data_IF_420760035593
#
_entry.id   IF_420760035593
#
_cell.length_a   1.000
_cell.length_b   1.000
_cell.length_c   1.000
_cell.angle_alpha   90.00
_cell.angle_beta   90.00
_cell.angle_gamma   90.00
#
_symmetry.space_group_name_H-M   'P 1'
#
loop_
_entity.id
_entity.type
_entity.pdbx_description
1 polymer ?
#
# COMPACT_ATOMS: atom_id res chain seq x y z
N UNK A 1 3.63 -28.44 -11.92
CA UNK A 1 2.35 -27.38 -12.09
C UNK A 1 1.74 -27.69 -10.64
N UNK A 2 1.94 -26.66 -9.42
CA UNK A 2 2.00 -27.10 -8.08
C UNK A 2 2.04 -25.81 -7.58
N UNK A 3 3.37 -25.17 -7.89
CA UNK A 3 3.92 -23.76 -6.73
C UNK A 3 2.94 -22.81 -6.95
N UNK A 4 2.70 -22.39 -8.10
CA UNK A 4 1.99 -21.18 -8.42
C UNK A 4 0.75 -20.90 -7.50
N UNK A 5 -0.04 -21.98 -7.66
CA UNK A 5 -1.57 -22.29 -6.56
C UNK A 5 -1.38 -22.03 -5.18
N UNK A 6 -0.05 -23.03 -4.42
CA UNK A 6 0.19 -22.75 -3.43
C UNK A 6 1.01 -21.12 -2.75
N UNK A 7 1.48 -20.60 -3.92
CA UNK A 7 1.67 -18.80 -3.85
C UNK A 7 0.11 -18.02 -3.62
N UNK A 8 -0.78 -18.40 -4.66
CA UNK A 8 -1.58 -17.71 -4.38
C UNK A 8 -2.47 -18.03 -3.19
N UNK A 9 -3.08 -19.23 -2.53
CA UNK A 9 -3.72 -19.50 -1.65
C UNK A 9 -2.59 -18.70 -0.68
N UNK A 10 -1.41 -18.62 -0.32
CA UNK A 10 -0.98 -18.05 0.90
C UNK A 10 -0.73 -16.58 0.86
N UNK A 11 -0.78 -16.23 -0.43
CA UNK A 11 -1.43 -14.43 -0.45
C UNK A 11 -2.68 -14.25 0.06
N UNK A 12 -3.60 -15.37 -0.26
CA UNK A 12 -5.01 -14.98 0.24
C UNK A 12 -5.08 -14.79 1.61
N UNK A 13 -4.78 -15.73 2.00
CA UNK A 13 -4.28 -15.76 3.74
C UNK A 13 -3.54 -14.81 4.31
N UNK A 14 -2.40 -14.12 3.75
CA UNK A 14 -1.77 -13.12 4.07
C UNK A 14 -2.60 -11.89 4.48
N UNK A 15 -3.06 -11.43 2.64
CA UNK A 15 -3.87 -10.64 2.84
C UNK A 15 -5.21 -10.74 3.61
N UNK A 16 -5.78 -11.74 3.99
CA UNK A 16 -6.98 -11.53 5.50
C UNK A 16 -6.52 -11.48 6.53
N UNK A 17 -5.12 -12.03 7.13
CA UNK A 17 -4.77 -11.79 8.59
C UNK A 17 -3.59 -10.35 8.30
N UNK A 18 -3.69 -9.74 7.37
CA UNK A 18 -3.40 -8.04 7.73
C UNK A 18 -4.20 -7.31 7.69
N UNK A 19 -5.26 -7.45 7.02
CA UNK A 19 -6.69 -7.09 6.99
C UNK A 19 -7.57 -7.25 8.45
N UNK A 20 -7.11 -8.48 8.96
CA UNK A 20 -7.83 -8.31 10.16
C UNK A 20 -7.05 -7.36 11.46
N UNK A 21 -5.56 -7.45 11.25
CA UNK A 21 -4.84 -6.72 12.31
C UNK A 21 -4.89 -5.04 11.74
N UNK A 22 -5.26 -4.87 10.77
CA UNK A 22 -5.51 -3.35 10.20
C UNK A 22 -6.75 -2.78 11.17
N UNK A 23 -8.06 -3.73 11.04
CA UNK A 23 -9.27 -3.08 11.55
C UNK A 23 -8.94 -3.31 13.47
N UNK A 24 -8.24 -4.42 13.20
CA UNK A 24 -8.25 -4.23 15.04
C UNK A 24 -7.65 -3.52 15.70
N UNK A 25 -6.58 -2.54 14.56
CA UNK A 25 -6.11 -1.33 15.17
C UNK A 25 -6.67 -0.53 15.23
N UNK A 26 -7.67 0.25 14.11
CA UNK A 26 -8.23 0.87 13.91
C UNK A 26 -9.51 0.97 14.83
N UNK A 27 -10.19 -0.52 15.51
CA UNK A 27 -11.06 -0.07 16.33
C UNK A 27 -10.67 -0.04 17.62
N UNK A 28 -9.09 -0.49 18.10
CA UNK A 28 -8.45 -0.08 18.83
C UNK A 28 -8.01 1.17 19.33
N UNK A 29 -8.51 2.03 18.42
CA UNK A 29 -7.61 3.49 18.20
C UNK A 29 -6.29 3.25 18.29
N UNK A 30 -5.35 2.30 17.59
CA UNK A 30 -3.76 1.96 18.07
C UNK A 30 -3.07 2.35 16.13
N UNK A 31 -4.20 2.75 15.52
CA UNK A 31 -3.52 2.78 14.15
C UNK A 31 -2.94 4.10 13.96
N UNK A 32 -1.75 3.89 13.16
CA UNK A 32 -0.16 5.12 13.69
C UNK A 32 -0.24 5.52 11.50
N UNK A 33 -0.12 6.25 11.18
CA UNK A 33 1.09 6.58 10.26
C UNK A 33 2.26 6.85 10.80
N UNK A 34 2.83 5.75 11.21
CA UNK A 34 4.38 5.35 11.37
C UNK A 34 5.21 4.45 10.27
N UNK A 35 6.44 4.15 10.61
CA UNK A 35 7.20 3.15 10.23
C UNK A 35 7.00 1.63 10.42
N UNK A 36 6.34 1.87 12.36
CA UNK A 36 6.00 0.41 12.99
C UNK A 36 4.94 -0.56 12.41
N UNK A 37 3.77 0.97 12.42
CA UNK A 37 2.72 0.08 11.83
C UNK A 37 2.67 -0.25 10.21
N UNK A 38 3.76 0.50 9.40
CA UNK A 38 3.65 -0.53 7.85
C UNK A 38 4.61 -1.45 7.54
N UNK A 39 5.64 -1.39 8.86
CA UNK A 39 6.62 -2.65 8.93
C UNK A 39 6.04 -3.97 9.76
N UNK A 40 4.87 -3.63 10.77
CA UNK A 40 4.23 -4.72 11.56
C UNK A 40 2.78 -5.32 10.11
N UNK A 41 2.52 -4.48 9.16
CA UNK A 41 1.64 -4.96 8.62
C UNK A 41 2.41 -5.62 6.92
N UNK A 42 3.54 -5.06 6.87
CA UNK A 42 4.30 -5.61 5.61
C UNK A 42 4.28 -7.47 5.91
N UNK A 43 4.71 -7.13 7.63
CA UNK A 43 5.29 -8.37 8.05
C UNK A 43 3.80 -9.94 7.41
N UNK A 44 2.80 -9.32 8.12
CA UNK A 44 1.86 -10.00 7.47
C UNK A 44 1.65 -10.18 5.96
N UNK A 45 1.33 -8.81 5.30
CA UNK A 45 1.55 -9.20 3.81
C UNK A 45 2.52 -10.15 2.95
N UNK A 46 3.65 -10.19 3.42
CA UNK A 46 4.58 -10.51 2.77
C UNK A 46 5.19 -12.10 3.38
N UNK A 47 4.53 -12.43 4.43
CA UNK A 47 4.94 -14.12 5.40
C UNK A 47 5.39 -14.71 4.34
N UNK A 48 6.24 -15.41 4.80
CA UNK A 48 6.90 -16.25 3.77
C UNK A 48 6.44 -16.47 2.16
N UNK A 49 6.38 -14.71 1.73
CA UNK A 49 6.29 -14.55 0.07
C UNK A 49 7.54 -13.80 -0.25
N UNK A 50 8.35 -12.70 0.77
CA UNK A 50 9.18 -12.11 0.48
C UNK A 50 10.89 -12.94 0.98
N UNK A 51 11.68 -12.34 0.55
CA UNK A 51 12.91 -12.75 0.68
C UNK A 51 13.08 -12.21 2.46
N UNK A 52 12.61 -11.18 2.42
CA UNK A 52 12.16 -10.40 3.97
C UNK A 52 11.36 -10.24 4.40
N UNK A 53 10.47 -10.06 5.42
CA UNK A 53 9.35 -9.13 5.79
C UNK A 53 9.34 -8.33 7.11
N UNK A 54 8.47 -7.44 6.89
CA UNK A 54 8.33 -6.28 8.32
C UNK A 54 9.70 -5.58 8.38
N UNK A 55 10.67 -5.82 7.43
CA UNK A 55 11.69 -4.56 7.51
C UNK A 55 12.22 -4.06 6.26
N UNK A 56 12.89 -2.76 6.08
CA UNK A 56 12.94 -2.51 4.91
C UNK A 56 14.58 -2.95 4.35
N UNK A 57 14.15 -3.30 2.87
CA UNK A 57 14.74 -4.03 1.63
C UNK A 57 16.52 -3.40 2.28
N UNK A 58 17.80 -4.28 1.70
CA UNK A 58 18.89 -3.94 2.21
C UNK A 58 19.47 -4.29 0.39
N UNK A 59 18.93 -4.08 -0.81
CA UNK A 59 18.93 -4.19 -1.75
C UNK A 59 17.99 -3.55 -3.19
N UNK A 60 18.82 -3.62 -4.14
CA UNK A 60 18.19 -2.97 -5.50
C UNK A 60 17.02 -4.00 -5.55
N UNK A 61 15.83 -2.71 -6.20
CA UNK A 61 14.49 -3.80 -6.85
C UNK A 61 14.37 -3.18 -7.61
N UNK A 62 13.23 -4.07 -8.69
CA UNK A 62 12.52 -3.07 -10.23
C UNK A 62 11.66 -3.29 -10.06
N UNK A 63 10.54 -2.51 -11.18
CA UNK A 63 8.95 -2.87 -10.95
C UNK A 63 8.66 -3.40 -12.33
N UNK A 64 7.95 -4.28 -12.30
CA UNK A 64 7.50 -4.89 -13.79
C UNK A 64 6.84 -4.00 -14.43
N UNK A 65 7.70 -4.51 -16.05
CA UNK A 65 6.64 -3.31 -16.60
C UNK A 65 6.39 -1.75 -17.25
N UNK A 66 7.75 -1.15 -16.15
CA UNK A 66 8.49 0.09 -16.17
C UNK A 66 10.07 -0.03 -16.05
N UNK A 67 10.03 0.94 -16.77
CA UNK A 67 12.02 1.07 -16.43
C UNK A 67 12.49 2.09 -15.37
N UNK A 68 11.69 2.24 -14.36
CA UNK A 68 11.83 3.16 -13.29
C UNK A 68 12.63 2.17 -12.36
N UNK A 69 13.25 3.34 -11.57
CA UNK A 69 14.72 2.70 -10.38
C UNK A 69 14.09 3.21 -9.38
N UNK A 70 13.60 2.66 -8.61
CA UNK A 70 13.32 2.46 -6.93
C UNK A 70 14.65 3.27 -6.47
N UNK A 71 14.30 4.14 -5.36
CA UNK A 71 15.65 4.64 -5.02
C UNK A 71 16.32 3.74 -4.50
N UNK A 72 17.64 4.14 -4.10
CA UNK A 72 18.71 3.06 -3.57
C UNK A 72 18.32 2.89 -1.61
N UNK A 73 18.81 1.87 -1.66
CA UNK A 73 18.10 1.46 -0.21
C UNK A 73 18.83 1.70 0.77
N UNK A 74 19.86 2.85 1.49
CA UNK A 74 20.41 3.54 2.28
C UNK A 74 19.77 4.55 2.40
N UNK A 75 18.83 5.01 1.47
CA UNK A 75 18.30 6.29 1.74
C UNK A 75 17.03 6.26 1.84
N UNK A 76 16.23 4.67 1.72
CA UNK A 76 14.66 4.61 1.96
C UNK A 76 14.40 4.74 3.71
N UNK A 77 14.85 4.84 4.73
CA UNK A 77 14.89 5.52 5.86
C UNK A 77 14.77 6.87 6.20
N UNK A 78 15.59 7.44 5.62
CA UNK A 78 15.50 9.51 5.77
C UNK A 78 13.91 9.44 4.54
N UNK A 79 13.80 8.99 3.44
CA UNK A 79 12.87 9.21 2.74
C UNK A 79 11.49 8.91 3.15
N UNK A 80 11.33 7.62 4.06
CA UNK A 80 10.26 7.24 4.61
C UNK A 80 9.93 7.86 5.87
N UNK A 81 10.69 8.78 6.28
CA UNK A 81 10.42 9.90 7.32
C UNK A 81 10.02 11.46 7.01
N UNK A 82 11.00 11.60 6.45
CA UNK A 82 10.44 12.80 5.55
C UNK A 82 9.17 12.57 4.43
N UNK A 83 8.40 11.69 4.09
CA UNK A 83 7.41 11.23 3.34
C UNK A 83 6.34 11.19 4.48
N UNK A 84 6.79 10.76 5.20
CA UNK A 84 5.48 10.75 6.74
C UNK A 84 5.01 12.26 7.32
N UNK A 85 6.59 13.11 6.95
CA UNK A 85 6.14 14.65 7.27
C UNK A 85 5.44 15.00 6.47
N UNK A 86 5.73 14.89 5.29
CA UNK A 86 4.58 15.55 4.23
C UNK A 86 3.20 14.69 4.26
N UNK A 87 3.33 13.51 4.37
CA UNK A 87 1.90 13.32 4.57
C UNK A 87 0.97 13.57 5.36
N UNK A 88 1.50 13.96 7.00
CA UNK A 88 0.83 14.27 8.04
C UNK A 88 0.62 15.64 7.86
N UNK A 89 1.43 16.41 6.86
CA UNK A 89 0.90 18.18 6.69
C UNK A 89 -0.32 18.16 5.36
N UNK A 90 -0.38 16.70 4.81
CA UNK A 90 -1.56 16.91 3.47
C UNK A 90 -2.97 17.09 4.41
N UNK A 91 -3.70 18.11 4.07
CA UNK A 91 -5.28 18.39 4.35
C UNK A 91 -5.97 17.14 3.53
N UNK A 92 -6.75 16.93 4.10
CA UNK A 92 -8.00 16.01 3.97
C UNK A 92 -7.95 14.39 4.09
N UNK A 93 -8.29 13.60 5.22
CA UNK A 93 -7.90 12.13 4.76
C UNK A 93 -7.90 11.34 3.74
N UNK A 94 -9.04 12.05 2.56
CA UNK A 94 -8.90 10.74 1.02
C UNK A 94 -7.44 11.14 0.41
N UNK A 95 -7.34 12.43 0.23
CA UNK A 95 -5.26 12.72 -0.12
C UNK A 95 -4.50 12.15 0.29
N UNK A 96 -4.44 12.09 1.58
CA UNK A 96 -3.52 11.86 2.65
C UNK A 96 -3.43 10.28 2.04
N UNK A 97 -4.54 9.87 2.37
CA UNK A 97 -4.34 8.16 2.09
C UNK A 97 -4.40 8.08 1.06
N UNK A 98 -4.21 8.78 -0.41
CA UNK A 98 -4.28 7.84 -1.37
C UNK A 98 -2.85 8.58 -1.93
N UNK A 99 -1.97 9.40 -1.49
CA UNK A 99 -0.80 9.93 -1.23
C UNK A 99 0.43 8.64 -0.30
N UNK A 100 -0.51 8.79 0.34
CA UNK A 100 0.58 7.37 1.29
C UNK A 100 0.47 6.15 0.08
N UNK A 101 -0.64 5.35 -0.44
CA UNK A 101 -0.52 4.46 -1.33
C UNK A 101 0.24 4.52 -2.08
N UNK A 102 0.69 5.81 -2.95
CA UNK A 102 1.45 6.42 -4.23
C UNK A 102 2.58 6.10 -3.89
N UNK A 103 3.06 7.08 -2.24
CA UNK A 103 4.17 7.06 -1.87
C UNK A 103 4.79 5.74 -1.94
N UNK A 104 4.10 4.90 -0.96
CA UNK A 104 4.60 3.47 -0.45
C UNK A 104 4.87 2.77 -2.03
N UNK A 105 4.35 2.90 -2.81
CA UNK A 105 4.30 2.29 -4.58
C UNK A 105 5.65 2.89 -4.72
N UNK A 106 5.79 3.90 -5.17
CA UNK A 106 6.77 4.15 -6.17
C UNK A 106 8.22 4.21 -5.31
N UNK A 107 8.35 4.57 -3.75
CA UNK A 107 9.68 4.07 -3.36
C UNK A 107 9.91 2.42 -3.07
N UNK A 108 8.91 1.58 -3.02
CA UNK A 108 9.03 0.03 -2.99
C UNK A 108 10.51 -0.01 -1.82
N UNK A 109 9.75 0.40 -0.59
CA UNK A 109 10.59 0.05 0.91
C UNK A 109 10.92 -1.71 1.48
N UNK A 110 10.06 -2.57 0.61
CA UNK A 110 10.43 -3.30 0.57
C UNK A 110 10.62 -4.53 -0.41
N UNK A 111 11.36 -5.89 -0.31
CA UNK A 111 11.53 -6.61 -1.64
C UNK A 111 10.23 -6.97 -2.62
N UNK A 112 9.07 -6.99 -1.93
CA UNK A 112 7.22 -7.18 -2.59
C UNK A 112 6.49 -7.22 -1.09
N UNK A 113 5.47 -7.24 -1.93
CA UNK A 113 4.40 -6.93 -1.02
C UNK A 113 3.73 -4.99 -1.31
N UNK A 114 4.67 -4.54 -1.66
CA UNK A 114 4.60 -2.96 -1.47
C UNK A 114 3.58 -2.28 -1.83
N UNK A 115 2.72 -2.72 -2.75
CA UNK A 115 1.41 -2.18 -3.53
C UNK A 115 0.40 -2.58 -2.05
N UNK A 116 0.52 -3.58 -1.63
CA UNK A 116 -0.60 -4.75 -0.89
C UNK A 116 -0.70 -3.61 -0.05
N UNK A 117 1.00 -3.61 1.04
CA UNK A 117 1.16 -3.00 2.33
C UNK A 117 0.60 -1.30 2.66
N UNK A 118 0.56 -0.59 1.21
CA UNK A 118 0.72 0.57 1.15
C UNK A 118 -1.04 0.90 1.08
N UNK A 119 -2.20 -0.06 0.39
CA UNK A 119 -3.51 0.25 0.19
C UNK A 119 -4.06 -0.26 1.57
N UNK A 120 -3.15 -1.43 2.69
CA UNK A 120 -3.51 -0.97 3.99
C UNK A 120 -3.02 0.25 4.26
N UNK A 121 -2.39 0.73 4.74
CA UNK A 121 -1.71 2.12 5.02
C UNK A 121 -3.05 3.27 4.84
N UNK A 122 -2.83 3.27 3.56
CA UNK A 122 -4.04 4.08 2.56
C UNK A 122 -5.73 3.89 3.47
N UNK A 123 -5.86 2.53 3.28
CA UNK A 123 -7.34 2.36 4.04
C UNK A 123 -7.07 2.33 5.88
N UNK A 124 -6.28 2.32 6.28
CA UNK A 124 -5.92 2.39 8.22
C UNK A 124 -6.07 4.16 8.30
N UNK A 125 -5.39 4.65 7.02
CA UNK A 125 -5.84 6.26 7.46
C UNK A 125 -7.20 6.93 7.55
N UNK A 126 -7.97 6.39 6.21
CA UNK A 126 -9.32 6.33 5.88
C UNK A 126 -10.48 5.70 7.10
N UNK A 127 -10.14 4.52 7.53
CA UNK A 127 -11.05 4.06 8.48
C UNK A 127 -10.81 4.56 10.01
N UNK A 128 -9.91 5.01 10.10
CA UNK A 128 -9.21 6.19 11.32
C UNK A 128 -9.81 7.39 11.39
N UNK A 129 -9.87 7.92 9.86
CA UNK A 129 -10.87 9.07 10.21
C UNK A 129 -12.20 8.76 9.68
N UNK A 130 -13.04 7.60 9.72
CA UNK A 130 -14.59 7.59 9.65
C UNK A 130 -14.68 7.72 8.77
N UNK A 131 -14.08 7.24 7.49
CA UNK A 131 -14.39 7.34 6.31
C UNK A 131 -14.22 5.60 5.67
N UNK A 132 -15.10 5.42 4.16
CA UNK A 132 -15.27 4.04 4.17
C UNK A 132 -13.72 3.65 3.53
N UNK A 133 -13.28 2.63 3.16
CA UNK A 133 -12.29 1.91 2.72
C UNK A 133 -12.36 2.29 1.21
N UNK A 134 -11.21 2.10 1.05
CA UNK A 134 -10.74 2.16 -1.16
C UNK A 134 -10.51 0.48 -1.43
N UNK A 135 -11.47 -0.21 -2.27
CA UNK A 135 -10.89 -1.37 -2.80
C UNK A 135 -10.97 -0.79 -4.47
N UNK A 136 -10.15 -2.05 -5.34
CA UNK A 136 -10.22 -1.66 -6.44
C UNK A 136 -10.87 -2.84 -7.09
N UNK A 137 -11.97 -2.69 -7.69
CA UNK A 137 -13.20 -3.62 -8.51
C UNK A 137 -12.34 -4.47 -10.05
N UNK A 138 -12.24 -5.64 -9.24
CA UNK A 138 -11.45 -6.67 -10.15
C UNK A 138 -11.94 -6.43 -12.01
N UNK A 139 -12.79 -5.73 -12.28
CA UNK A 139 -13.29 -5.18 -13.53
C UNK A 139 -12.25 -3.88 -14.02
N UNK A 140 -11.70 -3.43 -12.96
CA UNK A 140 -11.01 -2.07 -13.03
C UNK A 140 -9.63 -2.04 -12.96
N UNK A 141 -9.11 -3.85 -13.13
CA UNK A 141 -7.72 -4.09 -12.27
C UNK A 141 -6.78 -3.92 -13.50
N UNK A 142 -7.04 -3.82 -14.81
CA UNK A 142 -6.13 -3.43 -15.98
C UNK A 142 -6.06 -2.10 -15.60
N UNK A 143 -6.67 -1.19 -16.15
CA UNK A 143 -7.21 0.36 -15.81
C UNK A 143 -6.14 1.04 -14.68
N UNK A 144 -6.55 0.18 -13.61
CA UNK A 144 -5.49 0.25 -12.41
C UNK A 144 -4.06 0.00 -12.97
N UNK A 145 -3.57 -0.72 -13.26
CA UNK A 145 -2.16 -1.65 -13.37
C UNK A 145 -1.52 -0.26 -14.77
N UNK A 146 -2.39 -0.46 -15.54
CA UNK A 146 -1.78 0.97 -16.60
C UNK A 146 -1.53 2.45 -16.27
N UNK A 147 -2.52 2.96 -15.50
CA UNK A 147 -2.40 4.24 -14.37
C UNK A 147 -0.61 4.10 -13.61
N UNK A 148 -0.78 2.74 -12.87
CA UNK A 148 0.47 2.77 -12.50
C UNK A 148 1.42 2.81 -12.98
N UNK A 149 1.56 2.28 -14.30
CA UNK A 149 2.68 2.26 -15.00
C UNK A 149 3.08 3.77 -15.48
N UNK A 150 2.14 4.75 -15.97
CA UNK A 150 2.48 5.71 -16.43
C UNK A 150 2.33 6.16 -15.33
N UNK A 151 2.13 6.56 -13.63
CA UNK A 151 2.49 6.85 -12.33
C UNK A 151 3.82 6.45 -12.42
N UNK A 152 4.94 5.33 -12.70
CA UNK A 152 5.73 4.98 -12.42
C UNK A 152 7.19 5.60 -12.88
N UNK A 153 7.03 5.71 -14.64
CA UNK A 153 7.54 6.17 -15.39
C UNK A 153 7.51 7.98 -15.50
N UNK A 154 6.22 8.61 -15.44
CA UNK A 154 6.15 9.96 -14.99
C UNK A 154 6.66 10.79 -13.54
N UNK A 155 6.03 9.99 -12.45
CA UNK A 155 6.15 10.42 -11.14
C UNK A 155 5.13 11.32 -11.26
N UNK A 156 3.84 11.36 -11.92
CA UNK A 156 2.55 11.98 -11.60
C UNK A 156 1.78 11.37 -10.99
N UNK A 157 1.23 11.87 -9.85
CA UNK A 157 -0.28 10.89 -9.45
C UNK A 157 -0.96 11.09 -9.54
N UNK A 158 -1.43 12.29 -10.50
CA UNK A 158 -2.44 12.89 -10.74
C UNK A 158 -3.40 11.86 -11.53
N UNK A 159 -3.26 11.02 -12.08
CA UNK A 159 -4.09 10.07 -12.74
C UNK A 159 -4.26 9.22 -11.82
N UNK A 160 -3.36 8.83 -11.41
CA UNK A 160 -3.76 7.54 -10.02
C UNK A 160 -4.65 7.62 -9.20
N UNK A 161 -4.24 9.19 -8.74
CA UNK A 161 -5.04 9.89 -7.74
C UNK A 161 -6.67 9.77 -7.82
N UNK A 162 -7.08 10.15 -8.88
CA UNK A 162 -8.58 10.30 -9.39
C UNK A 162 -9.04 9.07 -9.71
N UNK A 163 -7.93 8.21 -10.18
CA UNK A 163 -8.65 6.81 -10.50
C UNK A 163 -8.85 6.15 -9.32
N UNK A 164 -8.08 6.63 -7.90
CA UNK A 164 -8.30 5.74 -6.63
C UNK A 164 -9.24 5.93 -5.91
N UNK A 165 -9.49 7.77 -6.06
CA UNK A 165 -11.00 8.51 -5.48
C UNK A 165 -11.77 7.94 -6.57
N UNK A 166 -12.29 7.62 -7.63
CA UNK A 166 -13.13 7.05 -8.32
C UNK A 166 -13.39 5.62 -7.81
N UNK A 167 -13.13 4.90 -7.00
CA UNK A 167 -13.20 3.54 -6.46
C UNK A 167 -14.10 3.72 -5.33
N UNK A 168 -13.63 5.07 -4.40
CA UNK A 168 -14.42 5.03 -3.43
C UNK A 168 -16.36 5.08 -3.58
N UNK A 169 -16.04 5.68 -4.33
CA UNK A 169 -18.01 6.21 -5.07
C UNK A 169 -18.21 4.58 -5.04
N UNK A 170 -17.84 3.41 -5.98
CA UNK A 170 -17.46 2.20 -6.18
C UNK A 170 -17.99 0.86 -4.92
N UNK A 171 -17.53 1.39 -4.14
CA UNK A 171 -17.05 0.58 -2.69
C UNK A 171 -17.99 0.36 -1.79
N UNK A 172 -18.76 -0.15 -2.25
CA UNK A 172 -20.14 -1.07 -1.38
C UNK A 172 -19.45 -1.53 0.38
N UNK A 173 -18.08 -1.15 0.42
CA UNK A 173 -17.62 -1.97 1.75
C UNK A 173 -18.02 -0.96 2.84
N UNK A 174 -18.65 -1.01 3.76
CA UNK A 174 -19.25 -0.34 4.41
C UNK A 174 -18.70 -1.03 6.01
N UNK A 175 -17.46 -0.97 6.46
CA UNK A 175 -16.98 -1.41 7.57
C UNK A 175 -17.85 -0.82 8.63
N UNK A 176 -19.22 -1.84 8.93
CA UNK A 176 -20.08 -1.04 10.39
C UNK A 176 -18.88 -1.73 11.29
N UNK A 177 -19.00 -0.74 12.35
CA UNK A 177 -17.98 -1.54 13.88
C UNK A 177 -19.03 -1.81 14.87
#
# INVERSE_FOLDING_TARGET
>A
MGGHRLEDERQVLNQAASWKELLGRVQQGTFELNRKTFCDLHALVAREEAVEWGVFRTGSVTIAGTDYQPPRWESLESIFEEGLEILRRTDGPHERAIAMFLFGSLNQFFYDGNRRTSRLMMNGILLSAGEDAISVPARRRLEFNEAMIRFYDSRDGTEMMRFTAGCSLDSGLRVDF
#
